data_IF_543703582692
#
_entry.id   IF_543703582692
#
_cell.length_a   1.000
_cell.length_b   1.000
_cell.length_c   1.000
_cell.angle_alpha   90.00
_cell.angle_beta   90.00
_cell.angle_gamma   90.00
#
_symmetry.space_group_name_H-M   'P 1'
#
loop_
_entity.id
_entity.type
_entity.pdbx_description
1 polymer ?
#
# COMPACT_ATOMS: atom_id res chain seq x y z
N UNK A 1 38.14 21.43 -74.02
CA UNK A 1 38.06 19.53 -73.93
C UNK A 1 38.92 19.27 -72.76
N UNK A 2 38.18 19.24 -71.67
CA UNK A 2 38.53 17.95 -70.11
C UNK A 2 37.67 18.60 -69.30
N UNK A 3 37.07 17.35 -68.82
CA UNK A 3 36.10 17.60 -67.81
C UNK A 3 37.01 16.92 -66.79
N UNK A 4 36.66 18.23 -65.70
CA UNK A 4 36.99 18.00 -64.04
C UNK A 4 35.99 17.99 -63.52
N UNK A 5 35.67 16.49 -63.19
CA UNK A 5 34.08 15.49 -62.19
C UNK A 5 34.66 16.29 -60.75
N UNK A 6 34.18 17.13 -60.05
CA UNK A 6 33.38 17.15 -59.05
C UNK A 6 32.94 15.89 -58.31
N UNK A 7 33.35 15.37 -57.60
CA UNK A 7 32.51 14.05 -56.52
C UNK A 7 31.89 15.08 -55.38
N UNK A 8 30.65 14.97 -55.97
CA UNK A 8 29.61 15.42 -54.39
C UNK A 8 29.60 14.29 -53.29
N UNK A 9 30.30 13.86 -52.64
CA UNK A 9 29.73 13.35 -51.86
C UNK A 9 28.41 13.76 -50.80
N UNK A 10 27.20 13.02 -50.97
CA UNK A 10 26.21 13.42 -50.09
C UNK A 10 26.30 12.52 -48.81
N UNK A 11 26.52 13.50 -47.81
CA UNK A 11 26.28 12.63 -46.36
C UNK A 11 25.02 12.38 -46.39
N UNK A 12 24.06 11.63 -46.29
CA UNK A 12 22.65 10.99 -45.64
C UNK A 12 23.07 11.49 -44.32
N UNK A 13 22.67 12.23 -43.54
CA UNK A 13 22.49 12.38 -41.32
C UNK A 13 21.56 12.04 -41.79
N UNK A 14 21.33 10.59 -41.39
CA UNK A 14 19.94 10.07 -40.66
C UNK A 14 20.06 10.69 -39.41
N UNK A 15 18.61 11.40 -39.13
CA UNK A 15 18.56 11.70 -38.33
C UNK A 15 17.84 10.29 -37.43
N UNK A 16 18.61 9.60 -36.40
CA UNK A 16 17.79 8.51 -35.99
C UNK A 16 17.19 9.61 -35.06
N UNK A 17 15.36 9.47 -34.93
CA UNK A 17 14.56 9.88 -33.65
C UNK A 17 15.18 9.44 -32.49
N UNK A 18 16.15 9.81 -31.42
CA UNK A 18 16.00 9.56 -30.45
C UNK A 18 14.72 9.92 -29.42
N UNK A 19 13.85 9.04 -29.28
CA UNK A 19 12.71 9.01 -28.37
C UNK A 19 13.31 8.74 -26.84
N UNK A 20 13.10 9.83 -26.62
CA UNK A 20 13.11 10.19 -25.29
C UNK A 20 12.94 9.20 -24.34
N UNK A 21 13.22 8.01 -23.79
CA UNK A 21 12.90 6.81 -22.77
C UNK A 21 12.50 8.07 -21.84
N UNK A 22 11.28 8.62 -21.51
CA UNK A 22 10.41 9.16 -20.12
C UNK A 22 10.86 7.69 -19.12
N UNK A 23 11.59 7.92 -18.07
CA UNK A 23 11.16 6.73 -17.50
C UNK A 23 9.37 6.61 -16.94
N UNK A 24 8.91 5.59 -18.53
CA UNK A 24 7.41 5.81 -17.57
C UNK A 24 7.46 4.75 -16.68
N UNK A 25 6.01 4.94 -15.62
CA UNK A 25 5.82 4.72 -14.36
C UNK A 25 5.35 3.26 -15.16
N UNK A 26 6.04 2.63 -14.46
CA UNK A 26 5.56 0.81 -14.72
C UNK A 26 3.72 0.61 -14.54
N UNK A 27 3.09 0.09 -15.79
CA UNK A 27 1.95 0.07 -15.89
C UNK A 27 1.22 -0.76 -14.33
N UNK A 28 1.64 -1.44 -14.17
CA UNK A 28 1.55 -1.78 -12.47
C UNK A 28 1.03 -0.53 -11.50
N UNK A 29 2.04 0.42 -11.64
CA UNK A 29 2.27 1.52 -10.65
C UNK A 29 1.01 2.28 -11.01
N UNK A 30 0.86 2.45 -12.17
CA UNK A 30 -0.53 3.56 -12.85
C UNK A 30 -2.04 2.72 -12.35
N UNK A 31 -1.96 1.46 -12.46
CA UNK A 31 -3.05 0.34 -11.78
C UNK A 31 -3.26 1.51 -10.34
N UNK A 32 -2.15 1.15 -9.30
CA UNK A 32 -2.20 1.53 -8.00
C UNK A 32 -3.09 3.40 -8.11
N UNK A 33 -1.81 3.84 -8.84
CA UNK A 33 -2.42 5.29 -8.70
C UNK A 33 -3.98 5.49 -9.56
N UNK A 34 -4.44 4.31 -9.84
CA UNK A 34 -5.84 4.86 -10.35
C UNK A 34 -6.86 4.42 -9.58
N UNK A 35 -6.43 3.66 -8.26
CA UNK A 35 -7.32 2.96 -7.24
C UNK A 35 -8.11 4.28 -6.02
N UNK A 36 -9.33 4.26 -5.85
CA UNK A 36 -9.70 5.11 -5.21
C UNK A 36 -8.96 5.41 -4.05
N UNK A 37 -9.13 7.09 -3.24
CA UNK A 37 -8.22 6.94 -2.49
C UNK A 37 -8.92 6.59 -0.91
N UNK A 38 -7.96 6.25 -0.38
CA UNK A 38 -8.46 5.86 1.13
C UNK A 38 -9.00 6.66 1.74
N UNK A 39 -9.53 5.96 2.76
CA UNK A 39 -10.69 6.72 3.85
C UNK A 39 -10.54 5.91 5.18
N UNK A 40 -10.87 6.66 5.94
CA UNK A 40 -11.34 6.71 7.54
C UNK A 40 -12.25 5.03 7.48
N UNK A 41 -13.40 5.70 6.87
CA UNK A 41 -14.61 5.11 6.98
C UNK A 41 -14.44 3.34 6.57
N UNK A 42 -13.28 2.87 5.98
CA UNK A 42 -12.88 1.73 5.20
C UNK A 42 -11.80 1.38 6.40
N UNK A 43 -11.58 1.90 7.71
CA UNK A 43 -10.99 1.44 8.64
C UNK A 43 -12.00 0.38 9.08
N UNK A 44 -10.88 -0.81 9.49
CA UNK A 44 -10.83 -2.41 10.57
C UNK A 44 -10.26 -2.90 11.77
N UNK A 45 -10.80 -3.32 12.30
CA UNK A 45 -10.02 -3.84 13.28
C UNK A 45 -10.24 -5.58 13.23
N UNK A 46 -8.86 -6.18 13.69
CA UNK A 46 -9.66 -7.71 14.02
C UNK A 46 -8.34 -8.17 14.88
N UNK A 47 -8.44 -9.63 15.73
CA UNK A 47 -7.50 -10.25 16.23
C UNK A 47 -6.48 -10.75 15.18
N UNK A 48 -5.29 -11.01 15.15
CA UNK A 48 -4.52 -11.98 14.18
C UNK A 48 -4.36 -13.01 15.07
N UNK A 49 -4.96 -14.16 15.07
CA UNK A 49 -4.77 -15.45 15.55
C UNK A 49 -4.22 -16.38 14.68
N UNK A 50 -2.98 -16.83 15.01
CA UNK A 50 -1.78 -17.78 14.33
C UNK A 50 -0.62 -18.15 15.10
N UNK A 51 -0.34 -19.32 14.87
CA UNK A 51 0.24 -20.37 15.65
C UNK A 51 0.19 -20.22 17.03
N UNK A 52 0.79 -19.51 18.12
CA UNK A 52 1.04 -19.35 19.41
C UNK A 52 0.97 -17.89 19.50
N UNK A 53 0.70 -16.78 18.92
CA UNK A 53 0.49 -15.29 19.05
C UNK A 53 -1.23 -15.08 18.63
N UNK A 54 -1.26 -13.87 19.33
CA UNK A 54 -2.35 -13.50 19.23
C UNK A 54 -2.05 -11.75 19.19
N UNK A 55 -2.88 -11.04 18.69
CA UNK A 55 -2.57 -9.64 18.53
C UNK A 55 -3.86 -8.90 18.08
N UNK A 56 -4.26 -7.64 18.42
CA UNK A 56 -5.21 -6.89 17.34
C UNK A 56 -4.00 -6.43 16.08
N UNK A 57 -5.05 -5.64 15.35
CA UNK A 57 -4.20 -5.26 14.45
C UNK A 57 -5.44 -4.51 13.51
N UNK A 58 -5.23 -3.24 13.00
CA UNK A 58 -5.25 -2.48 11.80
C UNK A 58 -5.21 -2.56 10.52
N UNK A 59 -6.49 -2.48 9.61
CA UNK A 59 -6.09 -2.11 8.59
C UNK A 59 -5.04 -1.21 7.83
N UNK A 60 -5.17 -0.32 8.75
CA UNK A 60 -3.84 1.07 8.59
C UNK A 60 -2.47 1.13 9.25
N UNK A 61 -2.20 -0.59 9.26
CA UNK A 61 -1.10 -1.04 9.75
C UNK A 61 -0.36 -1.01 10.79
N UNK A 62 -1.22 -0.50 11.98
CA UNK A 62 -1.20 -0.76 13.41
C UNK A 62 -1.48 -2.14 13.93
N UNK A 63 -0.10 -2.48 14.97
CA UNK A 63 -0.43 -3.86 14.95
C UNK A 63 -0.53 -3.64 16.62
N UNK A 64 -1.30 -4.63 17.52
CA UNK A 64 -0.78 -4.39 18.88
C UNK A 64 -1.55 -3.37 19.34
N UNK A 65 -2.35 -2.91 20.68
CA UNK A 65 -2.94 -1.41 20.84
C UNK A 65 -3.50 -1.92 22.53
N UNK A 66 -2.60 -1.46 23.04
CA UNK A 66 -2.23 -1.91 24.81
C UNK A 66 -3.83 0.02 25.12
N UNK A 67 -4.34 -0.52 26.04
CA UNK A 67 -4.40 -1.49 27.53
C UNK A 67 -5.87 -2.58 26.55
N UNK A 68 -5.99 -2.59 25.38
CA UNK A 68 -6.69 -3.45 24.88
C UNK A 68 -5.88 -4.89 24.68
N UNK A 69 -6.48 -6.50 24.48
CA UNK A 69 -6.19 -7.27 24.46
C UNK A 69 -6.96 -8.21 23.42
N UNK A 70 -5.94 -9.61 22.71
CA UNK A 70 -5.03 -9.22 22.89
C UNK A 70 -3.30 -8.45 22.57
N UNK A 71 -2.91 -8.16 23.01
CA UNK A 71 -1.72 -7.04 22.32
C UNK A 71 0.01 -7.84 22.49
N UNK A 72 0.17 -8.76 21.11
CA UNK A 72 0.81 -9.13 21.27
C UNK A 72 1.63 -10.37 22.42
N UNK A 73 0.19 -11.37 22.18
CA UNK A 73 0.08 -12.19 24.06
C UNK A 73 0.75 -13.65 23.16
N UNK A 74 1.59 -14.07 23.83
CA UNK A 74 2.59 -15.26 23.37
C UNK A 74 3.17 -16.27 24.76
N UNK A 75 2.30 -17.02 24.97
CA UNK A 75 1.88 -18.00 24.06
C UNK A 75 0.64 -17.43 23.96
N UNK A 76 -0.15 -17.93 22.92
CA UNK A 76 -1.52 -17.74 22.99
C UNK A 76 -2.32 -18.26 24.24
N UNK A 77 -3.15 -17.66 24.80
CA UNK A 77 -3.88 -17.63 25.74
C UNK A 77 -3.35 -18.04 26.99
N UNK A 78 -2.42 -16.82 27.44
CA UNK A 78 -1.55 -17.46 28.41
C UNK A 78 -2.14 -15.96 28.94
N UNK A 79 -2.44 -14.85 28.56
CA UNK A 79 -2.93 -13.62 29.19
C UNK A 79 -1.96 -12.57 29.24
N UNK A 80 -0.58 -12.74 29.20
CA UNK A 80 0.39 -11.69 29.03
C UNK A 80 0.71 -11.06 27.93
N UNK A 81 0.33 -9.70 27.64
CA UNK A 81 0.41 -9.22 26.93
C UNK A 81 1.72 -8.62 26.63
N UNK A 82 2.62 -8.63 25.48
CA UNK A 82 4.36 -8.14 25.36
C UNK A 82 4.48 -6.71 24.33
N UNK A 83 2.94 -6.35 23.32
CA UNK A 83 2.91 -5.45 22.47
C UNK A 83 2.35 -4.23 23.45
N UNK A 84 2.66 -2.80 23.03
CA UNK A 84 2.07 -2.11 23.33
C UNK A 84 0.95 -1.17 22.02
N UNK A 85 2.19 -1.14 21.03
CA UNK A 85 1.64 -0.92 19.90
C UNK A 85 3.14 -1.05 18.85
N UNK A 86 2.74 -1.09 17.67
CA UNK A 86 3.53 -1.02 16.35
C UNK A 86 2.96 -0.66 15.58
N UNK A 87 4.06 0.45 14.84
CA UNK A 87 3.50 0.79 13.46
C UNK A 87 4.41 1.01 12.60
N UNK A 88 4.20 0.67 11.14
CA UNK A 88 5.13 1.24 9.77
C UNK A 88 5.63 2.68 9.91
N UNK A 89 6.57 3.18 9.38
CA UNK A 89 6.70 4.51 9.27
C UNK A 89 7.29 4.32 7.66
N UNK A 90 6.76 5.44 7.11
CA UNK A 90 7.19 5.38 5.69
C UNK A 90 8.13 7.25 5.34
N UNK A 91 8.93 6.86 5.03
CA UNK A 91 9.30 8.42 4.89
C UNK A 91 9.97 8.21 3.25
N UNK A 92 9.95 9.43 3.04
CA UNK A 92 10.23 10.13 1.23
C UNK A 92 11.32 11.17 1.54
N UNK A 93 12.00 11.36 0.29
CA UNK A 93 12.61 12.64 0.29
C UNK A 93 12.13 13.09 -0.92
N UNK A 94 11.39 14.27 -0.63
CA UNK A 94 10.59 15.32 -1.61
C UNK A 94 10.81 16.62 -1.69
N UNK A 95 11.17 17.05 -3.34
CA UNK A 95 11.66 18.70 -3.43
C UNK A 95 10.62 19.43 -3.82
N UNK A 96 10.65 20.60 -2.38
CA UNK A 96 9.43 21.22 -2.35
C UNK A 96 8.89 22.44 -3.11
N UNK A 97 7.59 22.43 -3.83
CA UNK A 97 7.64 22.81 -4.99
C UNK A 97 7.76 24.46 -5.04
N UNK A 98 7.16 24.92 -4.07
CA UNK A 98 7.83 26.44 -3.82
C UNK A 98 8.89 27.01 -3.50
N UNK A 99 9.81 26.37 -2.72
CA UNK A 99 11.31 26.91 -2.62
C UNK A 99 12.64 26.11 -2.78
N UNK A 100 12.03 25.10 -3.08
CA UNK A 100 13.20 24.10 -3.87
C UNK A 100 13.67 23.39 -2.69
N UNK A 101 13.60 23.58 -1.67
CA UNK A 101 14.10 22.75 -0.13
C UNK A 101 13.55 21.21 -0.30
N UNK A 102 14.94 20.95 0.10
CA UNK A 102 14.65 19.06 0.17
C UNK A 102 14.16 18.50 1.46
N UNK A 103 12.59 18.03 1.91
CA UNK A 103 12.52 17.82 3.06
C UNK A 103 11.79 16.59 2.83
N UNK A 104 11.69 15.97 4.02
CA UNK A 104 11.57 14.17 4.92
C UNK A 104 10.45 13.70 5.35
N UNK A 105 9.26 14.13 4.54
CA UNK A 105 7.91 13.66 5.56
C UNK A 105 8.41 12.22 5.82
N UNK A 106 7.17 12.35 6.69
CA UNK A 106 7.25 10.75 7.58
C UNK A 106 5.97 10.55 7.71
N UNK A 107 5.37 9.33 7.03
CA UNK A 107 3.58 9.08 7.32
C UNK A 107 3.99 7.52 7.85
N UNK A 108 2.86 7.32 8.37
CA UNK A 108 2.11 6.56 9.89
C UNK A 108 0.89 6.33 10.20
N UNK A 109 0.35 5.85 11.10
CA UNK A 109 -1.00 5.22 11.74
C UNK A 109 -0.70 4.98 12.89
N UNK A 110 -0.44 5.49 13.76
CA UNK A 110 -0.29 4.71 15.27
C UNK A 110 -1.79 5.82 15.97
N UNK A 111 -2.01 4.87 16.90
CA UNK A 111 -3.09 5.74 18.07
C UNK A 111 -2.80 6.82 18.98
N UNK A 112 -1.32 7.34 18.34
CA UNK A 112 -0.96 8.56 19.24
C UNK A 112 -0.50 9.33 18.64
N UNK A 113 -0.20 11.06 19.06
CA UNK A 113 1.17 11.73 18.41
C UNK A 113 0.73 11.82 17.01
N UNK A 114 -0.76 11.43 15.95
CA UNK A 114 -0.83 11.69 14.78
C UNK A 114 -1.43 12.94 14.56
N UNK A 115 -1.22 14.03 13.42
CA UNK A 115 -1.31 14.82 12.72
C UNK A 115 -3.26 14.95 12.63
N UNK A 116 -3.51 16.14 13.29
CA UNK A 116 -4.87 15.90 12.61
C UNK A 116 -5.17 17.13 11.86
N UNK A 117 -6.60 17.53 11.18
CA UNK A 117 -6.84 18.50 10.42
C UNK A 117 -7.49 18.92 11.39
N UNK A 118 -7.30 20.56 11.41
CA UNK A 118 -7.67 21.31 12.57
C UNK A 118 -8.88 21.77 12.12
N UNK A 119 -10.00 21.69 10.85
CA UNK A 119 -11.00 22.02 11.02
C UNK A 119 -12.18 20.73 10.90
N UNK A 120 -11.88 19.77 11.02
CA UNK A 120 -12.60 18.56 10.53
C UNK A 120 -12.16 17.56 11.90
N UNK A 121 -11.31 17.44 12.29
CA UNK A 121 -10.25 16.59 13.62
C UNK A 121 -10.29 15.32 12.92
N UNK A 122 -10.78 15.06 11.31
CA UNK A 122 -9.65 13.67 10.88
C UNK A 122 -8.20 13.45 10.73
N UNK A 123 -7.32 12.43 11.26
CA UNK A 123 -6.31 12.07 11.58
C UNK A 123 -5.83 12.51 10.23
N UNK A 124 -4.59 13.13 9.92
CA UNK A 124 -3.78 12.35 9.20
C UNK A 124 -2.64 11.60 8.83
N UNK A 125 -2.88 10.59 8.04
CA UNK A 125 -2.59 9.30 8.54
C UNK A 125 -2.54 8.48 7.05
N UNK A 126 -2.01 7.20 7.17
CA UNK A 126 -1.93 5.74 6.42
C UNK A 126 -3.79 5.67 7.10
N UNK A 127 -4.73 5.63 5.94
CA UNK A 127 -5.85 5.15 5.73
C UNK A 127 -6.12 4.12 4.47
N UNK A 128 -6.75 3.16 5.10
CA UNK A 128 -7.01 2.00 3.89
C UNK A 128 -7.80 2.31 2.62
N UNK A 129 -7.07 1.82 1.47
CA UNK A 129 -8.15 1.78 0.33
C UNK A 129 -9.15 1.00 0.09
N UNK A 130 -10.39 1.46 -0.48
CA UNK A 130 -11.54 0.39 -0.57
C UNK A 130 -11.12 -0.96 -1.33
N UNK A 131 -12.37 -1.65 -1.32
CA UNK A 131 -12.36 -2.84 -2.36
C UNK A 131 -11.43 -3.82 -2.27
N UNK A 132 -10.74 -3.71 -0.81
CA UNK A 132 -9.60 -4.91 -0.53
C UNK A 132 -10.20 -5.90 0.75
N UNK A 133 -11.47 -5.48 1.20
CA UNK A 133 -12.25 -6.18 1.69
C UNK A 133 -13.57 -5.97 1.89
N UNK A 134 -14.82 -7.38 2.37
CA UNK A 134 -15.67 -7.31 2.19
C UNK A 134 -16.74 -6.24 2.98
N UNK A 135 -17.18 -4.76 2.52
CA UNK A 135 -17.05 -4.01 3.14
C UNK A 135 -18.79 -4.30 4.04
N UNK A 136 -19.19 -5.59 3.90
CA UNK A 136 -20.25 -5.74 5.24
C UNK A 136 -20.19 -6.31 6.08
N UNK A 137 -18.17 -6.45 5.99
CA UNK A 137 -17.42 -7.46 7.09
C UNK A 137 -17.17 -6.44 8.33
N UNK A 138 -16.88 -6.60 9.49
CA UNK A 138 -16.16 -5.75 10.32
C UNK A 138 -14.15 -5.30 10.16
N UNK A 139 -14.06 -6.98 9.84
CA UNK A 139 -12.59 -7.40 10.02
C UNK A 139 -12.16 -7.13 8.41
N UNK A 140 -10.79 -6.89 8.34
CA UNK A 140 -9.86 -6.83 7.30
C UNK A 140 -9.98 -8.32 6.44
N UNK A 141 -9.75 -8.56 5.05
CA UNK A 141 -9.40 -9.74 4.94
C UNK A 141 -8.64 -10.63 5.06
N UNK A 142 -8.89 -11.54 5.68
CA UNK A 142 -8.10 -12.57 6.52
C UNK A 142 -7.98 -13.96 5.57
N UNK A 143 -7.07 -14.86 5.56
CA UNK A 143 -7.07 -15.80 4.58
C UNK A 143 -8.11 -16.91 5.25
N UNK A 144 -8.12 -17.30 6.74
CA UNK A 144 -9.03 -17.66 7.25
C UNK A 144 -10.19 -17.89 6.86
N UNK A 145 -11.10 -16.22 6.59
CA UNK A 145 -12.52 -16.08 6.80
C UNK A 145 -12.92 -15.68 5.48
N UNK A 146 -12.88 -16.65 4.51
CA UNK A 146 -13.26 -16.04 3.28
C UNK A 146 -15.00 -14.99 2.74
N UNK A 147 -15.73 -14.75 3.81
CA UNK A 147 -16.39 -13.86 4.30
C UNK A 147 -15.87 -12.32 4.16
N UNK A 148 -14.52 -12.23 4.41
CA UNK A 148 -14.34 -11.04 4.94
C UNK A 148 -13.54 -10.50 3.76
N UNK A 149 -13.47 -11.34 2.34
CA UNK A 149 -12.64 -10.86 1.21
C UNK A 149 -13.67 -10.26 0.44
N UNK A 150 -13.11 -9.33 -0.68
CA UNK A 150 -14.00 -8.54 -1.44
C UNK A 150 -14.38 -10.11 -2.39
N UNK A 151 -15.46 -9.62 -3.53
CA UNK A 151 -16.18 -10.51 -4.53
C UNK A 151 -15.60 -10.60 -5.39
N UNK A 152 -14.85 -9.48 -5.50
CA UNK A 152 -13.64 -9.42 -6.69
C UNK A 152 -12.44 -8.56 -6.52
N UNK A 153 -10.86 -9.25 -6.64
CA UNK A 153 -10.21 -8.52 -5.87
C UNK A 153 -9.79 -7.04 -6.84
N UNK A 154 -8.99 -5.85 -6.53
CA UNK A 154 -8.94 -5.07 -7.65
C UNK A 154 -7.99 -5.52 -8.06
N UNK A 155 -8.18 -5.06 -10.03
CA UNK A 155 -7.46 -5.18 -11.30
C UNK A 155 -5.87 -4.60 -10.82
N UNK A 156 -5.66 -3.51 -10.06
CA UNK A 156 -4.20 -2.85 -9.64
C UNK A 156 -3.76 -4.03 -9.04
N UNK A 157 -4.04 -5.58 -8.52
CA UNK A 157 -3.52 -6.44 -8.08
C UNK A 157 -2.54 -6.90 -8.96
N UNK A 158 -3.33 -7.07 -10.38
CA UNK A 158 -2.73 -8.02 -11.83
C UNK A 158 -2.89 -9.34 -11.40
N UNK A 159 -3.28 -10.05 -10.23
CA UNK A 159 -3.55 -11.51 -9.86
C UNK A 159 -3.89 -12.66 -11.44
N UNK A 160 -3.24 -13.30 -11.38
CA UNK A 160 -3.19 -14.62 -12.05
C UNK A 160 -4.63 -15.13 -11.68
N UNK A 161 -5.57 -15.43 -13.11
CA UNK A 161 -6.52 -16.13 -13.18
C UNK A 161 -6.88 -16.89 -11.63
N UNK A 162 -6.36 -17.60 -11.38
CA UNK A 162 -6.19 -18.70 -10.14
C UNK A 162 -6.71 -17.86 -8.75
N UNK A 163 -5.94 -16.74 -8.85
CA UNK A 163 -6.77 -16.09 -7.43
C UNK A 163 -8.32 -15.37 -7.76
N UNK A 164 -9.00 -15.73 -8.59
CA UNK A 164 -10.07 -15.45 -8.84
C UNK A 164 -11.05 -15.93 -7.78
N UNK A 165 -11.45 -15.30 -6.71
CA UNK A 165 -12.27 -15.47 -5.54
C UNK A 165 -11.62 -16.26 -4.06
N UNK A 166 -10.02 -16.75 -4.76
CA UNK A 166 -8.80 -16.99 -3.91
C UNK A 166 -8.51 -16.04 -2.87
N UNK A 167 -7.85 -16.56 -1.84
CA UNK A 167 -7.22 -15.57 -1.04
C UNK A 167 -5.60 -14.62 -1.96
N UNK A 168 -5.34 -13.84 -1.68
CA UNK A 168 -3.91 -13.46 -2.32
C UNK A 168 -2.97 -13.80 -1.62
N UNK A 169 -2.54 -15.23 -0.85
CA UNK A 169 -1.73 -15.67 -0.26
C UNK A 169 -0.03 -15.30 -0.66
N UNK A 170 0.74 -14.78 0.51
CA UNK A 170 1.98 -14.61 -0.04
C UNK A 170 2.69 -16.00 -0.89
N UNK A 171 2.07 -17.42 -0.10
CA UNK A 171 2.91 -18.94 -0.39
C UNK A 171 2.19 -19.16 -1.48
N UNK A 172 1.13 -18.35 -2.58
CA UNK A 172 0.23 -19.11 -3.36
C UNK A 172 -1.21 -19.32 -3.51
N UNK A 173 -2.08 -19.48 -4.12
CA UNK A 173 -3.32 -19.84 -3.96
C UNK A 173 -3.68 -21.55 -3.49
N UNK A 174 -4.70 -21.03 -2.36
CA UNK A 174 -4.78 -22.86 -1.46
C UNK A 174 -3.55 -23.08 -0.22
N UNK A 175 -2.55 -22.17 0.02
CA UNK A 175 -1.92 -22.34 0.89
C UNK A 175 -2.36 -22.80 2.14
N UNK A 176 -1.73 -23.73 2.61
CA UNK A 176 -2.21 -23.80 4.37
C UNK A 176 -0.98 -23.69 4.50
N UNK A 177 0.12 -23.39 4.18
CA UNK A 177 1.36 -23.24 4.80
C UNK A 177 2.04 -22.15 6.19
N UNK A 178 0.40 -21.07 6.26
CA UNK A 178 0.65 -20.55 7.25
C UNK A 178 -0.67 -20.48 7.95
N UNK A 179 -0.96 -20.31 9.11
CA UNK A 179 -2.23 -19.85 10.47
C UNK A 179 -2.97 -19.35 9.54
N UNK A 180 -2.11 -17.90 9.64
CA UNK A 180 -2.71 -16.77 9.27
C UNK A 180 -2.34 -15.66 8.30
N UNK A 181 -3.02 -15.10 7.45
CA UNK A 181 -2.58 -13.84 6.69
C UNK A 181 -3.49 -12.85 6.39
N UNK A 182 -3.58 -11.85 6.62
CA UNK A 182 -4.68 -10.58 6.54
C UNK A 182 -3.91 -9.31 4.89
N UNK A 183 -4.76 -9.09 3.97
CA UNK A 183 -4.21 -8.75 3.19
C UNK A 183 -5.63 -7.30 3.07
N UNK A 184 -4.58 -5.86 2.40
CA UNK A 184 -4.79 -5.20 3.12
C UNK A 184 -3.99 -4.21 2.02
N UNK A 185 -4.45 -2.38 1.52
CA UNK A 185 -3.47 -1.74 0.82
C UNK A 185 -4.09 -0.50 1.53
N UNK A 186 -3.22 0.37 2.08
CA UNK A 186 -3.55 1.58 2.61
C UNK A 186 -2.40 2.46 2.19
N UNK A 187 -2.71 3.89 1.84
CA UNK A 187 -2.31 5.48 1.71
C UNK A 187 -2.74 6.74 2.64
N UNK A 188 -1.70 7.65 2.04
CA UNK A 188 -1.84 9.20 2.11
C UNK A 188 -2.81 9.64 2.23
N UNK A 189 -3.36 9.32 0.95
CA UNK A 189 -4.12 10.36 -0.13
C UNK A 189 -5.37 11.18 0.75
N UNK A 190 -5.52 11.15 2.21
CA UNK A 190 -6.37 11.83 3.11
C UNK A 190 -5.21 12.73 3.71
N UNK A 191 -3.59 12.62 3.95
CA UNK A 191 -2.94 13.55 4.29
C UNK A 191 -2.91 14.93 4.08
N UNK A 192 -3.61 16.31 4.66
CA UNK A 192 -3.27 17.32 4.49
C UNK A 192 -1.97 18.32 5.11
N UNK A 193 -1.12 17.54 5.49
CA UNK A 193 -0.47 18.63 6.46
C UNK A 193 0.49 19.77 4.95
N UNK A 194 0.48 19.43 3.88
CA UNK A 194 1.45 19.93 3.16
C UNK A 194 0.62 20.80 1.51
N UNK A 195 -0.68 20.64 1.79
CA UNK A 195 -1.62 21.16 0.39
C UNK A 195 -1.56 22.66 0.95
#
# INVERSE_FOLDING_TARGET
MRKTGFIFILFFVSFSLLSEIFPQVPDQIQKYRAEPYANFKYEKESILDGNLIRTLFKNTGEIGHWPFQPSGEWPKGSGHPYLDGMTLLIGAEVTAPGNQAVIHPIEASYREEMDVDPVTGEIWGMEPIPGYSNSLFTSPAISTLRQSWPDVWPDALNLPSEFNGNFPSYFGVNSNRVAFESFFIMDDSRDGEYL
#
